data_IF_573884503545
#
_entry.id   IF_573884503545
#
_cell.length_a   1.000
_cell.length_b   1.000
_cell.length_c   1.000
_cell.angle_alpha   90.00
_cell.angle_beta   90.00
_cell.angle_gamma   90.00
#
_symmetry.space_group_name_H-M   'P 1'
#
loop_
_entity.id
_entity.type
_entity.pdbx_description
1 polymer ?
#
# COMPACT_ATOMS: atom_id res chain seq x y z
N UNK A 1 4.88 17.22 10.35
CA UNK A 1 5.86 17.93 9.74
C UNK A 1 5.75 17.15 8.47
N UNK A 2 6.74 15.87 8.39
CA UNK A 2 6.37 15.13 6.89
C UNK A 2 5.14 14.55 6.82
N UNK A 3 4.68 13.74 7.70
CA UNK A 3 3.01 13.32 7.28
C UNK A 3 1.96 14.78 6.76
N UNK A 4 2.40 15.83 7.43
CA UNK A 4 1.20 17.01 6.79
C UNK A 4 1.84 16.82 5.42
N UNK A 5 2.76 17.26 5.27
CA UNK A 5 3.20 17.25 3.76
C UNK A 5 3.01 15.86 2.86
N UNK A 6 2.51 14.79 3.14
CA UNK A 6 2.04 13.72 2.35
C UNK A 6 0.89 13.64 2.74
N UNK A 7 0.06 14.10 3.51
CA UNK A 7 -1.53 14.17 4.03
C UNK A 7 -1.69 15.67 2.34
N UNK A 8 -1.27 16.54 2.81
CA UNK A 8 -1.67 17.56 1.73
C UNK A 8 -1.80 17.40 0.57
N UNK A 9 -0.06 16.84 0.04
CA UNK A 9 -0.09 16.53 -1.04
C UNK A 9 -1.26 15.40 -1.93
N UNK A 10 -0.84 14.58 -0.96
CA UNK A 10 -2.44 13.52 -1.57
C UNK A 10 -3.60 14.09 -1.45
N UNK A 11 -3.88 15.07 -0.49
CA UNK A 11 -5.26 15.81 -0.83
C UNK A 11 -5.42 16.53 -2.04
N UNK A 12 -4.50 17.41 -2.47
CA UNK A 12 -3.83 18.20 -3.25
C UNK A 12 -4.02 17.84 -4.92
N UNK A 13 -3.62 16.29 -4.77
CA UNK A 13 -3.97 15.19 -5.85
C UNK A 13 -5.49 15.02 -6.08
N UNK A 14 -5.86 15.29 -5.72
CA UNK A 14 -6.98 14.92 -4.96
C UNK A 14 -7.76 13.48 -4.67
N UNK A 15 -6.75 13.31 -3.86
CA UNK A 15 -7.03 11.83 -2.84
C UNK A 15 -7.76 11.70 -1.54
N UNK A 16 -8.98 10.97 -1.78
CA UNK A 16 -9.49 11.03 -0.09
C UNK A 16 -8.56 9.78 0.82
N UNK A 17 -8.07 10.57 1.91
CA UNK A 17 -7.53 9.36 3.11
C UNK A 17 -8.29 8.03 3.36
N UNK A 18 -7.70 7.36 3.24
CA UNK A 18 -8.27 6.29 3.99
C UNK A 18 -7.66 5.47 4.91
N UNK A 19 -8.50 4.47 6.11
CA UNK A 19 -7.91 3.83 7.46
C UNK A 19 -8.42 2.67 7.05
N UNK A 20 -7.66 1.63 7.54
CA UNK A 20 -7.56 0.28 7.63
C UNK A 20 -7.28 -0.21 8.85
N UNK A 21 -7.57 -1.73 9.06
CA UNK A 21 -7.04 -2.44 10.54
C UNK A 21 -5.27 -2.70 10.17
N UNK A 22 -4.39 -3.14 11.00
CA UNK A 22 -3.35 -3.78 10.96
C UNK A 22 -3.02 -5.15 11.49
N UNK A 23 -4.74 -5.22 12.28
CA UNK A 23 -4.50 -7.24 12.21
C UNK A 23 -5.02 -7.33 11.17
N UNK A 24 -4.62 -8.52 10.27
CA UNK A 24 -5.64 -9.33 8.88
C UNK A 24 -5.53 -10.94 9.18
N UNK A 25 -5.95 -11.19 8.53
CA UNK A 25 -6.06 -12.91 8.03
C UNK A 25 -4.98 -13.02 7.04
N UNK A 26 -4.16 -14.09 7.22
CA UNK A 26 -3.15 -14.73 6.30
C UNK A 26 -3.67 -14.35 4.27
N UNK A 27 -4.71 -15.18 4.70
CA UNK A 27 -5.26 -15.07 3.10
C UNK A 27 -4.70 -13.73 2.39
N UNK A 28 -4.70 -12.79 2.98
CA UNK A 28 -4.76 -11.29 2.30
C UNK A 28 -3.57 -11.53 1.29
N UNK A 29 -2.44 -12.75 1.47
CA UNK A 29 -1.38 -12.53 0.71
C UNK A 29 -1.74 -13.26 -0.39
N UNK A 30 -2.50 -14.37 -0.22
CA UNK A 30 -3.17 -15.45 -2.04
C UNK A 30 -3.69 -14.06 -3.11
N UNK A 31 -4.89 -13.30 -1.99
CA UNK A 31 -5.56 -12.29 -2.76
C UNK A 31 -5.01 -11.24 -3.41
N UNK A 32 -3.21 -10.99 -3.31
CA UNK A 32 -2.40 -10.36 -4.25
C UNK A 32 -1.48 -11.54 -4.59
N UNK A 33 -1.95 -12.57 -5.15
CA UNK A 33 -0.60 -13.79 -6.00
C UNK A 33 0.69 -13.80 -5.15
N UNK A 34 0.96 -12.98 -3.92
CA UNK A 34 2.36 -13.04 -3.39
C UNK A 34 2.70 -14.76 -3.45
N UNK A 35 4.10 -15.06 -3.64
CA UNK A 35 4.44 -16.40 -3.52
C UNK A 35 4.70 -17.01 -2.05
N UNK A 36 4.31 -18.52 -1.88
CA UNK A 36 4.55 -19.04 -0.68
C UNK A 36 5.90 -18.54 -0.14
N UNK A 37 6.97 -18.66 -0.71
CA UNK A 37 7.76 -18.14 0.46
C UNK A 37 8.75 -16.73 0.07
N UNK A 38 7.65 -15.56 -0.29
CA UNK A 38 8.04 -14.41 -0.44
C UNK A 38 8.16 -14.14 1.04
N UNK A 39 9.00 -12.95 1.73
CA UNK A 39 9.65 -12.73 2.59
C UNK A 39 8.16 -11.75 3.15
N UNK A 40 7.48 -11.23 2.67
CA UNK A 40 5.98 -10.36 3.03
C UNK A 40 5.54 -11.53 3.85
N UNK A 41 5.42 -12.81 3.67
CA UNK A 41 4.48 -13.75 4.92
C UNK A 41 5.06 -14.07 5.85
N UNK A 42 6.09 -13.89 6.28
CA UNK A 42 6.38 -13.86 7.48
C UNK A 42 5.89 -12.51 8.46
N UNK A 43 5.40 -12.92 9.40
CA UNK A 43 4.49 -11.86 10.15
C UNK A 43 4.63 -11.93 11.26
N UNK A 44 4.10 -10.83 12.34
CA UNK A 44 4.05 -11.32 13.74
C UNK A 44 2.46 -11.66 13.91
N UNK A 45 2.54 -12.78 14.30
CA UNK A 45 1.65 -13.64 14.75
C UNK A 45 0.86 -12.92 15.88
N UNK A 46 -0.49 -12.96 16.48
CA UNK A 46 -1.43 -12.93 17.37
C UNK A 46 -1.61 -14.07 18.27
N UNK A 47 -1.08 -13.99 19.34
CA UNK A 47 -1.38 -15.11 20.90
C UNK A 47 -2.38 -15.38 20.91
N UNK A 48 -3.33 -14.68 20.95
CA UNK A 48 -4.72 -14.80 21.31
C UNK A 48 -5.83 -14.16 20.32
N UNK A 49 -5.93 -14.92 18.78
CA UNK A 49 -6.52 -14.13 17.98
C UNK A 49 -8.45 -14.40 18.02
N UNK A 50 -8.61 -13.39 18.18
CA UNK A 50 -10.28 -13.22 18.01
C UNK A 50 -11.10 -14.11 17.05
N UNK A 51 -10.74 -14.76 16.30
CA UNK A 51 -10.53 -15.59 14.39
C UNK A 51 -9.01 -15.45 13.38
N UNK A 52 -9.64 -16.26 12.60
CA UNK A 52 -8.43 -16.32 11.59
C UNK A 52 -8.05 -14.84 10.74
N UNK A 53 -9.52 -13.98 10.91
CA UNK A 53 -9.33 -12.51 9.87
C UNK A 53 -8.75 -11.02 11.08
N UNK A 54 -8.09 -12.14 12.59
CA UNK A 54 -7.88 -11.21 13.28
C UNK A 54 -6.09 -12.05 13.83
N UNK A 55 -5.47 -12.68 12.86
CA UNK A 55 -4.63 -13.31 13.67
C UNK A 55 -2.59 -13.25 13.50
N UNK A 56 -3.06 -12.10 12.62
CA UNK A 56 -1.64 -11.68 11.85
C UNK A 56 -1.00 -9.92 12.00
N UNK A 57 -0.35 -9.40 12.16
CA UNK A 57 -0.20 -8.29 12.01
C UNK A 57 0.64 -8.12 10.25
N UNK A 58 -0.13 -7.39 9.64
CA UNK A 58 0.20 -6.85 7.98
C UNK A 58 1.56 -6.49 7.88
N UNK A 59 2.34 -6.80 6.92
CA UNK A 59 3.50 -6.89 6.49
C UNK A 59 3.29 -5.63 5.12
N UNK A 60 2.05 -5.59 4.24
CA UNK A 60 1.85 -4.70 3.26
C UNK A 60 0.32 -4.00 3.39
N UNK A 61 0.10 -2.96 2.73
CA UNK A 61 -0.90 -2.85 3.14
C UNK A 61 -1.84 -2.74 1.28
N UNK A 62 -1.21 -3.47 0.48
CA UNK A 62 -2.16 -3.37 -0.83
C UNK A 62 -3.16 -3.86 -0.76
N UNK A 63 -3.38 -5.28 -0.02
CA UNK A 63 -4.72 -6.01 -0.28
C UNK A 63 -5.18 -5.21 0.60
N UNK A 64 -5.26 -4.29 1.67
CA UNK A 64 -6.50 -3.53 2.26
C UNK A 64 -7.04 -2.36 1.65
N UNK A 65 -6.14 -1.43 0.51
CA UNK A 65 -6.06 -1.00 -0.57
C UNK A 65 -6.96 -0.93 -1.51
N UNK A 66 -6.88 -2.49 -1.99
CA UNK A 66 -7.34 -3.02 -3.04
C UNK A 66 -9.11 -3.33 -2.91
N UNK A 67 -9.40 -3.52 -1.17
CA UNK A 67 -10.23 -4.03 -0.63
C UNK A 67 -11.51 -2.69 -0.63
N UNK A 68 -10.52 -1.55 0.16
CA UNK A 68 -11.72 -0.64 0.10
C UNK A 68 -12.23 0.20 -0.90
N UNK A 69 -10.96 -0.34 -2.07
CA UNK A 69 -11.44 0.46 -3.65
C UNK A 69 -12.59 -0.78 -4.08
N UNK A 70 -12.55 -2.06 -4.19
CA UNK A 70 -13.79 -3.08 -4.55
C UNK A 70 -14.56 -3.01 -3.76
N UNK A 71 -14.90 -2.53 -2.60
CA UNK A 71 -16.01 -1.91 -2.06
C UNK A 71 -16.88 -0.73 -2.65
N UNK A 72 -16.04 0.17 -2.70
CA UNK A 72 -16.17 1.46 -3.77
C UNK A 72 -16.93 0.98 -4.97
N UNK A 73 -16.51 0.16 -5.61
CA UNK A 73 -17.16 -0.62 -7.32
C UNK A 73 -18.13 -0.91 -6.62
N UNK A 74 -18.38 -1.94 -5.84
CA UNK A 74 -19.53 -2.79 -5.52
C UNK A 74 -20.46 -1.99 -4.67
N UNK A 75 -20.04 -0.65 -4.78
CA UNK A 75 -21.49 -0.02 -4.29
C UNK A 75 -21.30 1.28 -5.81
N UNK A 76 -20.98 0.42 -6.85
CA UNK A 76 -21.17 1.25 -8.05
C UNK A 76 -21.23 3.00 -8.09
N UNK A 77 -19.89 3.14 -7.22
CA UNK A 77 -19.20 4.29 -7.40
C UNK A 77 -18.17 4.67 -8.61
N UNK A 78 -18.69 5.21 -9.23
CA UNK A 78 -17.82 5.39 -10.96
C UNK A 78 -16.74 5.42 -10.75
N UNK A 79 -16.22 6.38 -9.55
CA UNK A 79 -14.11 6.66 -9.37
C UNK A 79 -14.02 6.68 -7.81
N UNK A 80 -12.39 5.52 -7.66
CA UNK A 80 -12.47 6.23 -6.07
C UNK A 80 -10.86 6.74 -6.67
N UNK A 81 -10.32 7.62 -5.77
CA UNK A 81 -8.71 8.21 -5.75
C UNK A 81 -8.45 8.31 -4.42
N UNK A 82 -8.06 7.02 -3.62
CA UNK A 82 -7.73 6.94 -2.21
C UNK A 82 -6.36 7.00 -1.73
N UNK A 83 -6.11 7.32 -0.67
CA UNK A 83 -4.54 7.04 0.11
C UNK A 83 -4.61 6.75 1.21
N UNK A 84 -3.90 5.67 1.95
CA UNK A 84 -3.81 5.42 3.44
C UNK A 84 -2.02 5.57 3.58
N UNK A 85 -1.73 6.47 4.95
CA UNK A 85 -0.48 7.01 5.22
C UNK A 85 -0.32 6.05 6.61
N UNK A 86 0.01 4.85 6.70
CA UNK A 86 -0.25 3.75 8.02
C UNK A 86 1.17 2.50 8.27
N UNK A 87 1.24 2.02 8.97
CA UNK A 87 2.10 1.14 9.34
C UNK A 87 1.99 -0.45 8.86
N UNK A 88 2.98 -0.66 8.87
CA UNK A 88 3.06 -2.55 9.00
C UNK A 88 4.54 -2.57 9.26
N UNK A 89 4.25 -3.68 9.76
CA UNK A 89 5.36 -5.13 10.97
C UNK A 89 5.91 -5.82 10.53
N UNK A 90 7.16 -5.67 10.50
CA UNK A 90 8.09 -6.59 9.72
C UNK A 90 8.82 -7.34 10.58
N UNK A 91 8.83 -8.54 11.23
CA UNK A 91 9.13 -9.22 12.48
C UNK A 91 10.70 -8.83 12.12
N UNK A 92 11.45 -8.96 13.66
CA UNK A 92 13.07 -8.85 13.38
C UNK A 92 13.26 -10.13 13.86
N UNK A 93 14.31 -11.08 13.40
CA UNK A 93 14.71 -12.00 14.24
C UNK A 93 16.08 -11.63 15.29
N UNK A 94 15.07 -12.35 16.71
CA UNK A 94 15.80 -12.24 17.87
C UNK A 94 15.30 -10.86 18.60
N UNK A 95 14.41 -10.13 18.07
CA UNK A 95 13.81 -9.14 19.24
C UNK A 95 12.20 -9.49 19.05
N UNK A 96 11.88 -8.84 20.24
CA UNK A 96 10.19 -8.91 20.96
C UNK A 96 9.49 -8.02 20.09
N UNK A 97 9.68 -7.21 19.51
CA UNK A 97 9.06 -6.08 18.87
C UNK A 97 9.60 -6.46 17.44
N UNK A 98 8.58 -5.89 16.54
CA UNK A 98 8.90 -5.84 15.20
C UNK A 98 9.77 -4.57 14.53
N UNK A 99 10.35 -4.23 13.61
CA UNK A 99 10.60 -3.15 13.27
C UNK A 99 9.22 -2.44 12.43
N UNK A 100 8.35 -1.26 12.88
CA UNK A 100 7.13 -0.83 12.48
C UNK A 100 7.71 0.31 11.19
N UNK A 101 7.13 0.21 10.58
CA UNK A 101 7.30 1.20 9.10
C UNK A 101 6.03 2.09 9.00
N UNK A 102 6.27 3.43 8.58
CA UNK A 102 4.94 3.69 8.33
C UNK A 102 5.25 3.84 6.61
N UNK A 103 4.19 3.63 5.99
CA UNK A 103 3.96 3.25 4.30
C UNK A 103 2.74 4.13 3.83
N UNK A 104 3.03 4.66 3.13
CA UNK A 104 2.10 5.57 1.75
C UNK A 104 1.73 4.92 1.05
N UNK A 105 0.57 4.49 0.43
CA UNK A 105 -0.31 3.58 -0.32
C UNK A 105 -1.44 4.67 -0.87
N UNK A 106 -1.22 4.18 -2.47
CA UNK A 106 -2.18 4.66 -3.36
C UNK A 106 -3.00 3.99 -3.82
N UNK A 107 -4.40 3.93 -4.16
CA UNK A 107 -4.94 3.27 -5.22
C UNK A 107 -6.18 3.99 -5.68
N UNK A 108 -6.46 4.41 -6.81
CA UNK A 108 -6.91 4.72 -8.16
C UNK A 108 -8.23 3.58 -8.79
N UNK A 109 -9.23 4.13 -9.26
CA UNK A 109 -9.90 3.47 -10.79
C UNK A 109 -10.52 4.49 -10.84
N UNK A 110 -11.55 4.39 -12.13
CA UNK A 110 -11.73 5.15 -13.14
C UNK A 110 -11.71 5.01 -14.20
N UNK A 111 -12.73 6.04 -15.31
CA UNK A 111 -12.73 5.77 -16.81
C UNK A 111 -11.28 6.40 -17.04
N UNK A 112 -11.33 7.30 -16.46
CA UNK A 112 -10.14 8.61 -16.75
C UNK A 112 -8.59 8.43 -16.09
N UNK A 113 -8.24 7.47 -15.39
CA UNK A 113 -7.47 7.11 -14.61
C UNK A 113 -6.52 6.00 -15.37
N UNK A 114 -5.07 5.89 -15.21
CA UNK A 114 -4.11 5.66 -16.08
C UNK A 114 -2.84 5.60 -14.88
N UNK A 115 -1.99 5.02 -15.21
CA UNK A 115 -0.29 5.19 -14.64
C UNK A 115 0.37 6.31 -14.10
N UNK A 116 0.04 7.06 -15.48
CA UNK A 116 0.49 8.31 -15.48
C UNK A 116 -0.22 9.61 -14.19
N UNK A 117 -0.92 9.16 -14.23
CA UNK A 117 -2.04 9.98 -12.76
C UNK A 117 -1.35 9.41 -11.67
N UNK A 118 -0.85 8.12 -11.61
CA UNK A 118 -0.22 7.74 -9.84
C UNK A 118 1.01 8.11 -10.48
N UNK A 119 1.91 8.19 -11.22
CA UNK A 119 2.94 8.46 -11.40
C UNK A 119 2.73 10.30 -10.41
N UNK A 120 2.20 10.94 -11.45
CA UNK A 120 2.45 12.53 -11.36
C UNK A 120 1.93 13.19 -9.28
N UNK A 121 0.87 11.83 -9.08
CA UNK A 121 1.15 12.11 -7.16
C UNK A 121 2.18 11.78 -6.64
N UNK A 122 3.19 10.79 -7.07
CA UNK A 122 4.58 10.47 -6.92
C UNK A 122 5.03 11.63 -7.19
N UNK A 123 5.28 12.03 -7.98
CA UNK A 123 6.39 13.49 -8.55
C UNK A 123 6.19 14.30 -7.93
N UNK A 124 4.98 14.87 -7.45
CA UNK A 124 4.14 15.79 -6.61
C UNK A 124 4.79 15.94 -5.64
N UNK A 125 4.95 14.66 -4.98
CA UNK A 125 5.07 14.37 -3.12
C UNK A 125 6.72 14.19 -3.37
N UNK A 126 7.44 14.01 -3.95
CA UNK A 126 8.56 13.79 -4.48
C UNK A 126 9.04 15.56 -4.06
N UNK A 127 8.37 16.27 -5.31
CA UNK A 127 9.08 17.82 -5.42
C UNK A 127 8.85 18.30 -4.20
N UNK A 128 7.86 18.19 -3.38
CA UNK A 128 7.79 19.08 -1.81
C UNK A 128 8.17 18.43 -0.89
N UNK A 129 8.90 17.25 -0.90
CA UNK A 129 9.95 16.60 -0.14
C UNK A 129 11.52 17.51 -0.47
N UNK A 130 11.28 17.84 -1.89
CA UNK A 130 12.81 18.35 -1.98
C UNK A 130 13.66 17.25 -2.91
N UNK A 131 12.98 16.04 -3.04
CA UNK A 131 13.88 14.66 -3.78
C UNK A 131 13.65 15.02 -5.51
N UNK A 132 14.41 15.51 -5.83
CA UNK A 132 14.42 15.85 -7.33
C UNK A 132 15.08 14.67 -8.34
N UNK A 133 15.88 13.85 -7.99
CA UNK A 133 16.69 12.88 -8.33
C UNK A 133 16.14 11.18 -8.35
N UNK A 134 14.36 11.30 -7.99
CA UNK A 134 13.78 10.11 -8.16
C UNK A 134 14.02 9.20 -9.52
N UNK A 135 14.29 7.64 -10.11
CA UNK A 135 14.42 7.24 -11.09
C UNK A 135 13.19 6.26 -10.72
N UNK A 136 11.76 6.21 -12.04
CA UNK A 136 11.23 5.16 -12.21
C UNK A 136 11.37 4.10 -13.26
N UNK A 137 11.97 3.11 -12.44
CA UNK A 137 12.27 2.15 -13.51
C UNK A 137 11.20 0.88 -13.87
N UNK A 138 10.95 0.48 -14.85
CA UNK A 138 10.50 -0.78 -15.25
C UNK A 138 10.57 -1.87 -14.23
N UNK A 139 9.34 -2.52 -13.67
CA UNK A 139 9.61 -3.81 -12.93
C UNK A 139 8.55 -4.63 -13.26
N UNK A 140 8.77 -6.16 -13.53
CA UNK A 140 8.04 -6.90 -14.28
C UNK A 140 8.08 -8.23 -13.20
N UNK A 141 8.93 -8.57 -12.28
CA UNK A 141 8.76 -10.07 -11.80
C UNK A 141 7.88 -9.63 -9.72
N UNK A 142 7.52 -8.47 -9.42
CA UNK A 142 6.49 -8.58 -8.90
C UNK A 142 5.08 -9.34 -8.95
N UNK A 143 4.87 -10.33 -8.54
CA UNK A 143 3.38 -10.81 -8.69
C UNK A 143 2.23 -10.16 -8.26
N UNK A 144 2.29 -9.21 -7.50
CA UNK A 144 1.19 -8.45 -7.38
C UNK A 144 0.65 -7.67 -7.89
N UNK A 145 1.40 -7.17 -9.08
CA UNK A 145 1.45 -5.69 -10.21
C UNK A 145 1.61 -6.83 -11.45
N UNK A 146 1.02 -6.02 -12.40
CA UNK A 146 0.77 -6.19 -13.74
C UNK A 146 2.61 -6.00 -14.31
N UNK A 147 3.17 -6.83 -15.08
CA UNK A 147 4.36 -7.01 -15.30
C UNK A 147 4.37 -6.28 -16.21
N UNK A 148 3.90 -5.33 -17.42
CA UNK A 148 4.00 -4.61 -18.00
C UNK A 148 3.43 -2.53 -17.82
N UNK A 149 3.05 -2.35 -16.45
CA UNK A 149 2.61 -1.86 -16.25
C UNK A 149 2.96 -1.27 -14.79
N UNK A 150 3.96 -1.48 -14.48
CA UNK A 150 4.63 -1.26 -12.84
C UNK A 150 6.33 -0.40 -13.08
N UNK A 151 6.12 0.25 -12.35
CA UNK A 151 7.75 0.96 -11.85
C UNK A 151 8.09 0.76 -10.84
N UNK A 152 8.75 0.60 -10.65
CA UNK A 152 9.94 0.76 -9.13
C UNK A 152 10.75 2.15 -9.28
N UNK A 153 10.42 2.37 -8.17
CA UNK A 153 11.46 3.95 -7.59
C UNK A 153 12.49 3.54 -7.16
N UNK A 154 13.46 4.14 -7.86
CA UNK A 154 15.26 3.80 -7.23
C UNK A 154 15.35 6.14 -7.06
N UNK A 155 16.11 5.91 -6.28
CA UNK A 155 17.29 6.97 -5.71
C UNK A 155 18.54 6.79 -6.53
#
# INVERSE_FOLDING_TARGET
>A
RMEDIIRNTMTGCGLNEAYTLSIVSPKVFDQINLREDDPLRKTVVISNPMGEDFSILRTTTIPDMLKILSINNNRNIPEAKLFELSYVYIPIENKQLPDERQILTLGLYGNDTDFFELKGCIEELLANMGINKAEFKPETENPTFHPGRTAKLSD
#
